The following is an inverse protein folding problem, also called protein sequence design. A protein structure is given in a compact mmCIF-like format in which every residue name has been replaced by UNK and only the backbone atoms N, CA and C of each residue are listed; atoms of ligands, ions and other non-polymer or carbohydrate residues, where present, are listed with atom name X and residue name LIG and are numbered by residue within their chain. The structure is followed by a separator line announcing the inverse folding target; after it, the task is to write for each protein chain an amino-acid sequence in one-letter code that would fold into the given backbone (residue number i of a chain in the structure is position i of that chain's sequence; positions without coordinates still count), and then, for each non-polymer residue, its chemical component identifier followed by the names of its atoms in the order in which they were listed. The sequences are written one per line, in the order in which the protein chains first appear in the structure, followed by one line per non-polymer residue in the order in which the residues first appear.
data_IF_252920030091
#
_entry.id   IF_252920030091
#
_cell.length_a   1.000
_cell.length_b   1.000
_cell.length_c   1.000
_cell.angle_alpha   90.00
_cell.angle_beta   90.00
_cell.angle_gamma   90.00
#
_symmetry.space_group_name_H-M   'P 1'
#
loop_
_entity.id
_entity.type
_entity.pdbx_description
1 polymer ?
#
# COMPACT_ATOMS: atom_id res chain seq x y z
N UNK A 1 13.34 -31.99 -73.00
CA UNK A 1 13.55 -31.06 -71.40
C UNK A 1 12.18 -30.40 -71.02
N UNK A 2 12.10 -31.26 -70.19
CA UNK A 2 12.48 -31.88 -69.00
C UNK A 2 13.06 -30.23 -68.06
N UNK A 3 12.80 -29.90 -66.50
CA UNK A 3 11.98 -30.47 -65.99
C UNK A 3 12.13 -29.19 -64.31
N UNK A 4 11.00 -29.08 -63.43
CA UNK A 4 10.11 -29.48 -63.08
C UNK A 4 8.98 -28.81 -62.23
N UNK A 5 7.79 -29.19 -61.66
CA UNK A 5 7.24 -28.37 -61.13
C UNK A 5 7.20 -29.39 -59.33
N UNK A 6 6.71 -28.04 -58.60
CA UNK A 6 6.02 -28.93 -57.10
C UNK A 6 6.91 -28.46 -55.73
N UNK A 7 6.31 -28.28 -54.54
CA UNK A 7 6.91 -28.08 -53.33
C UNK A 7 7.31 -26.85 -52.79
N UNK A 8 6.49 -26.55 -51.53
CA UNK A 8 6.94 -25.81 -50.74
C UNK A 8 5.80 -24.76 -49.85
N UNK A 9 4.54 -25.16 -49.86
CA UNK A 9 3.58 -24.31 -49.15
C UNK A 9 3.76 -24.72 -47.92
N UNK A 10 4.68 -24.62 -47.11
CA UNK A 10 4.94 -25.68 -45.69
C UNK A 10 5.38 -24.58 -44.52
N UNK A 11 3.62 -23.84 -44.28
CA UNK A 11 3.49 -23.23 -42.88
C UNK A 11 3.58 -24.18 -41.64
N UNK A 12 4.80 -24.62 -41.20
CA UNK A 12 5.12 -25.24 -39.93
C UNK A 12 4.30 -24.45 -38.61
N UNK A 13 3.26 -24.51 -38.85
CA UNK A 13 2.56 -24.50 -36.84
C UNK A 13 3.25 -25.26 -36.13
N UNK A 14 4.40 -25.27 -35.20
CA UNK A 14 4.94 -26.44 -34.20
C UNK A 14 4.30 -26.25 -32.90
N UNK A 15 3.85 -26.84 -33.03
CA UNK A 15 3.49 -26.84 -31.02
C UNK A 15 1.84 -27.03 -30.58
N UNK A 16 1.26 -27.15 -31.46
CA UNK A 16 -0.27 -26.88 -31.16
C UNK A 16 -1.30 -28.36 -31.75
N UNK A 17 -1.99 -28.96 -30.74
CA UNK A 17 -2.70 -29.96 -31.05
C UNK A 17 -4.05 -29.68 -32.23
N UNK A 18 -4.37 -30.50 -33.04
CA UNK A 18 -5.23 -29.96 -33.94
C UNK A 18 -6.82 -29.95 -33.22
N UNK A 19 -7.10 -28.43 -33.19
CA UNK A 19 -8.44 -28.36 -32.38
C UNK A 19 -8.77 -27.55 -31.07
N UNK A 20 -7.17 -27.39 -30.65
CA UNK A 20 -6.97 -25.91 -29.70
C UNK A 20 -6.60 -24.91 -30.85
N UNK A 21 -7.38 -24.46 -30.72
CA UNK A 21 -7.35 -22.76 -30.95
C UNK A 21 -6.27 -22.29 -30.01
N UNK A 22 -5.13 -21.07 -30.19
CA UNK A 22 -4.25 -20.69 -28.80
C UNK A 22 -5.36 -19.86 -27.81
N UNK A 23 -5.47 -19.73 -26.36
CA UNK A 23 -6.26 -19.36 -25.99
C UNK A 23 -5.59 -17.38 -25.70
N UNK A 24 -6.90 -16.83 -26.61
CA UNK A 24 -7.09 -15.42 -27.09
C UNK A 24 -5.91 -14.69 -26.42
N UNK A 25 -4.79 -14.19 -26.97
CA UNK A 25 -4.22 -13.10 -26.27
C UNK A 25 -5.64 -12.10 -26.03
N UNK A 26 -5.23 -11.82 -23.98
CA UNK A 26 -5.68 -10.89 -23.53
C UNK A 26 -5.08 -10.03 -23.92
N UNK A 27 -5.29 -8.69 -24.28
CA UNK A 27 -4.53 -7.55 -24.92
C UNK A 27 -4.15 -7.09 -23.21
N UNK A 28 -2.50 -6.89 -23.38
CA UNK A 28 -2.07 -6.75 -21.71
C UNK A 28 -3.12 -5.39 -21.35
N UNK A 29 -3.57 -4.39 -22.20
CA UNK A 29 -4.74 -3.62 -22.04
C UNK A 29 -5.72 -3.71 -20.84
N UNK A 30 -5.98 -5.20 -21.19
CA UNK A 30 -7.16 -5.08 -20.47
C UNK A 30 -6.81 -5.97 -18.72
N UNK A 31 -5.60 -6.49 -18.42
CA UNK A 31 -4.79 -6.75 -17.10
C UNK A 31 -4.92 -5.18 -16.79
N UNK A 32 -4.15 -4.34 -17.35
CA UNK A 32 -3.82 -2.74 -17.10
C UNK A 32 -4.94 -2.43 -16.24
N UNK A 33 -6.10 -1.85 -17.39
CA UNK A 33 -7.44 -1.66 -17.15
C UNK A 33 -7.99 -2.23 -15.94
N UNK A 34 -8.10 -3.68 -15.19
CA UNK A 34 -8.41 -3.95 -14.42
C UNK A 34 -7.88 -3.90 -12.88
N UNK A 35 -6.96 -3.53 -13.34
CA UNK A 35 -5.65 -3.01 -11.94
C UNK A 35 -5.70 -1.42 -11.38
N UNK A 36 -6.56 -0.64 -12.28
CA UNK A 36 -6.51 0.67 -12.11
C UNK A 36 -8.34 0.81 -11.37
N UNK A 37 -9.07 -0.32 -11.56
CA UNK A 37 -10.52 -0.12 -11.49
C UNK A 37 -11.22 -1.08 -9.50
N UNK A 38 -9.89 -1.21 -8.85
CA UNK A 38 -10.21 -1.75 -7.61
C UNK A 38 -10.55 -0.48 -6.73
N UNK A 39 -11.60 0.12 -5.82
CA UNK A 39 -12.04 0.98 -5.23
C UNK A 39 -10.45 1.14 -3.84
N UNK A 40 -10.13 2.19 -4.21
CA UNK A 40 -9.15 2.60 -3.10
C UNK A 40 -9.91 3.22 -1.93
N UNK A 41 -10.30 2.75 -0.89
CA UNK A 41 -11.22 2.96 0.37
C UNK A 41 -10.49 4.29 0.84
N UNK A 42 -10.88 5.29 0.51
CA UNK A 42 -10.49 6.33 1.30
C UNK A 42 -10.50 6.12 2.85
N UNK A 43 -9.55 5.75 3.36
CA UNK A 43 -9.40 5.79 4.94
C UNK A 43 -8.98 7.30 5.38
N UNK A 44 -9.77 7.67 6.06
CA UNK A 44 -9.54 9.17 7.43
C UNK A 44 -9.86 8.49 8.80
N UNK A 45 -8.28 8.30 9.74
CA UNK A 45 -8.37 7.90 10.86
C UNK A 45 -8.32 9.03 11.59
N UNK A 46 -7.97 8.49 13.01
CA UNK A 46 -8.12 9.94 13.93
C UNK A 46 -7.70 9.07 15.86
N UNK A 47 -6.82 10.07 16.08
CA UNK A 47 -5.76 9.61 17.40
C UNK A 47 -6.55 10.38 18.20
N UNK A 48 -7.72 9.96 19.16
CA UNK A 48 -8.48 10.57 20.17
C UNK A 48 -8.47 9.97 21.41
N UNK A 49 -8.12 11.15 22.37
CA UNK A 49 -7.77 11.32 23.97
C UNK A 49 -9.24 11.22 24.76
N UNK A 50 -9.17 9.88 25.19
CA UNK A 50 -10.81 9.66 26.01
C UNK A 50 -10.39 9.72 27.79
N UNK A 51 -11.17 10.04 28.10
CA UNK A 51 -11.31 10.05 29.69
C UNK A 51 -11.34 8.91 30.26
N UNK A 52 -10.21 8.49 30.92
CA UNK A 52 -10.55 6.82 31.90
C UNK A 52 -11.47 6.68 32.61
N UNK A 53 -12.29 7.62 32.48
CA UNK A 53 -13.47 7.53 33.74
C UNK A 53 -15.20 7.32 33.30
N UNK A 54 -15.09 8.31 32.41
CA UNK A 54 -16.31 8.60 31.39
C UNK A 54 -16.80 8.23 30.26
N UNK A 55 -15.03 7.52 29.82
CA UNK A 55 -15.01 7.56 28.28
C UNK A 55 -15.52 8.50 27.18
N UNK A 56 -15.57 9.72 27.85
CA UNK A 56 -15.92 11.04 26.97
C UNK A 56 -14.70 11.14 26.04
N UNK A 57 -14.44 11.64 24.75
CA UNK A 57 -13.85 12.35 24.22
C UNK A 57 -13.45 13.24 24.49
N UNK A 58 -12.16 13.26 24.79
CA UNK A 58 -11.59 14.86 25.64
C UNK A 58 -10.82 15.71 24.04
N UNK A 59 -10.28 15.20 23.39
CA UNK A 59 -9.74 15.94 22.37
C UNK A 59 -9.05 14.74 21.00
N UNK A 60 -9.09 15.06 20.17
CA UNK A 60 -9.03 14.48 18.66
C UNK A 60 -7.61 14.72 17.78
N UNK A 61 -6.90 14.47 17.36
CA UNK A 61 -5.91 14.88 16.19
C UNK A 61 -6.56 14.02 15.07
N UNK A 62 -6.95 14.30 13.93
CA UNK A 62 -7.32 13.87 12.69
C UNK A 62 -5.89 13.55 11.82
N UNK A 63 -6.04 12.30 11.20
CA UNK A 63 -4.99 12.05 9.87
C UNK A 63 -4.88 12.15 8.73
N UNK A 64 -3.93 12.70 7.69
CA UNK A 64 -4.18 13.10 6.34
C UNK A 64 -5.23 11.48 6.02
N UNK A 65 -5.57 12.01 4.96
CA UNK A 65 -6.25 11.19 4.05
C UNK A 65 -5.33 9.59 2.71
N UNK A 66 -5.92 8.61 3.36
CA UNK A 66 -5.14 8.06 2.82
C UNK A 66 -4.00 7.51 3.72
N UNK A 67 -3.34 7.76 5.10
CA UNK A 67 -2.18 7.93 6.03
C UNK A 67 -2.95 7.13 6.91
N UNK A 68 -2.32 5.70 7.44
CA UNK A 68 -2.89 4.74 8.31
C UNK A 68 -1.90 4.97 9.47
N UNK A 69 -2.43 4.74 10.63
CA UNK A 69 -2.06 4.14 11.71
C UNK A 69 -1.30 2.89 11.79
N UNK A 70 -0.12 2.55 11.55
CA UNK A 70 1.06 1.58 11.65
C UNK A 70 1.32 1.05 12.88
N UNK A 71 1.69 1.92 14.03
CA UNK A 71 2.02 1.67 15.31
C UNK A 71 1.79 2.77 16.51
N UNK A 72 1.42 2.59 17.52
CA UNK A 72 1.29 3.07 18.73
C UNK A 72 1.51 2.38 19.67
N UNK A 73 2.27 3.77 20.63
CA UNK A 73 3.14 3.21 21.97
C UNK A 73 3.11 4.30 22.78
N UNK A 74 2.59 3.96 24.13
CA UNK A 74 3.38 4.98 25.23
C UNK A 74 5.42 4.80 25.47
N UNK A 75 5.74 5.94 25.69
CA UNK A 75 7.07 5.79 25.82
C UNK A 75 7.53 6.99 27.38
N UNK A 76 8.69 6.65 27.52
CA UNK A 76 9.37 7.69 28.07
C UNK A 76 10.57 8.01 27.91
N UNK A 77 10.50 9.32 26.95
CA UNK A 77 11.81 9.67 26.46
C UNK A 77 12.50 10.51 27.50
N UNK A 78 14.03 10.67 27.31
CA UNK A 78 14.94 11.49 27.50
C UNK A 78 14.44 12.72 27.18
N UNK A 79 14.51 14.00 28.30
CA UNK A 79 14.56 15.48 28.07
C UNK A 79 15.83 16.13 28.27
N UNK A 80 16.29 16.18 27.72
CA UNK A 80 17.69 17.34 27.82
C UNK A 80 17.37 18.61 28.94
N UNK A 81 16.11 18.84 28.17
CA UNK A 81 15.83 20.12 29.12
C UNK A 81 15.52 20.14 30.45
N UNK A 82 15.47 18.48 30.81
CA UNK A 82 15.73 18.65 32.27
C UNK A 82 16.81 17.79 33.42
N UNK A 83 18.09 18.38 33.54
CA UNK A 83 19.10 18.02 34.02
C UNK A 83 19.34 17.10 34.81
N UNK A 84 18.77 17.41 35.70
CA UNK A 84 18.36 15.19 36.51
C UNK A 84 18.70 14.34 35.87
N UNK A 85 18.52 14.66 34.91
CA UNK A 85 18.67 12.62 34.54
C UNK A 85 17.34 11.61 34.88
N UNK A 86 16.50 12.28 35.68
CA UNK A 86 15.26 11.48 36.49
C UNK A 86 14.10 11.70 35.59
N UNK A 87 14.00 12.93 34.67
CA UNK A 87 12.43 13.42 34.45
C UNK A 87 12.67 12.55 33.07
N UNK A 88 11.62 11.84 32.73
CA UNK A 88 11.15 11.28 31.61
C UNK A 88 10.24 12.12 30.87
N UNK A 89 9.69 12.92 29.97
CA UNK A 89 8.71 12.71 29.54
C UNK A 89 7.99 11.32 28.90
N UNK A 90 6.11 10.93 29.59
CA UNK A 90 5.57 10.11 29.00
C UNK A 90 4.66 10.82 28.03
N UNK A 91 5.57 9.95 26.78
CA UNK A 91 4.48 10.28 25.47
C UNK A 91 3.89 9.45 24.54
N UNK A 92 2.69 9.99 23.90
CA UNK A 92 2.36 8.77 23.19
C UNK A 92 3.19 9.04 21.74
N UNK A 93 3.58 7.69 20.99
CA UNK A 93 4.39 7.69 19.52
C UNK A 93 3.94 6.88 18.38
N UNK A 94 3.17 7.61 18.10
CA UNK A 94 2.36 7.30 16.70
C UNK A 94 3.14 7.13 15.46
N UNK A 95 3.14 6.08 14.69
CA UNK A 95 3.76 5.11 13.81
C UNK A 95 2.76 5.48 12.46
N UNK A 96 3.17 6.24 11.58
CA UNK A 96 1.95 6.64 10.09
C UNK A 96 2.59 5.86 8.97
N UNK A 97 1.90 5.65 8.12
CA UNK A 97 2.11 5.17 6.47
C UNK A 97 1.03 5.94 5.88
N UNK A 98 1.80 6.30 4.64
CA UNK A 98 0.53 6.64 3.06
C UNK A 98 0.60 5.15 2.21
N UNK A 99 -0.82 5.20 2.04
CA UNK A 99 -1.09 4.10 1.02
C UNK A 99 -1.38 4.49 -0.52
N UNK A 100 0.10 4.32 -0.62
CA UNK A 100 0.41 4.92 -2.31
C UNK A 100 0.12 4.18 -3.36
N UNK A 101 0.43 2.51 -3.01
CA UNK A 101 0.43 1.68 -3.81
C UNK A 101 1.69 1.18 -4.01
N UNK A 102 2.06 0.08 -4.75
CA UNK A 102 3.14 -0.63 -5.19
C UNK A 102 4.07 0.01 -5.32
N UNK A 103 3.78 0.94 -6.66
CA UNK A 103 4.88 1.57 -7.56
C UNK A 103 4.84 2.79 -7.13
N UNK A 104 4.69 3.13 -6.16
CA UNK A 104 4.88 4.26 -5.20
C UNK A 104 6.02 4.37 -4.05
N UNK A 105 7.17 5.55 -3.90
CA UNK A 105 8.18 5.47 -2.71
C UNK A 105 7.14 5.27 -1.27
N UNK A 106 7.43 4.11 -0.33
CA UNK A 106 6.65 4.42 0.97
C UNK A 106 7.19 5.30 1.72
N UNK A 107 6.18 6.42 2.13
CA UNK A 107 6.57 7.32 3.17
C UNK A 107 5.36 7.69 4.38
N UNK A 108 5.59 8.27 5.42
CA UNK A 108 5.01 8.15 6.36
C UNK A 108 5.78 8.94 7.55
N UNK A 109 4.95 8.95 9.10
CA UNK A 109 4.91 10.12 9.53
C UNK A 109 5.30 9.81 11.06
N UNK A 110 6.07 10.35 11.89
CA UNK A 110 5.84 10.05 13.83
C UNK A 110 5.59 11.08 14.02
N UNK A 111 4.45 11.23 14.34
CA UNK A 111 3.35 11.94 15.60
C UNK A 111 3.89 11.49 16.94
N UNK A 112 4.08 12.68 17.87
CA UNK A 112 4.65 12.72 19.08
C UNK A 112 3.54 13.03 19.86
N UNK A 113 2.96 12.81 20.68
CA UNK A 113 1.43 13.84 22.03
C UNK A 113 2.24 13.46 23.15
N UNK A 114 2.22 14.72 23.57
CA UNK A 114 2.40 14.80 25.19
C UNK A 114 0.33 15.27 25.79
N UNK A 115 0.62 14.55 26.54
CA UNK A 115 -0.90 14.18 27.56
C UNK A 115 -0.73 15.03 28.55
#
# INVERSE_FOLDING_TARGET
DEAAADGGAGGGADGFPPGLLPPAERPADAVAAGMAATPRHRHAYEVALLDGRSWARLDSHALEVDEWIMCMKVLRIKDDAYPSGKIYAQVLVVGTGYQQGEDAPSTGRVLIFEI
#
